data_IF_189172524425
#
_entry.id   IF_189172524425
#
_cell.length_a   1.000
_cell.length_b   1.000
_cell.length_c   1.000
_cell.angle_alpha   90.00
_cell.angle_beta   90.00
_cell.angle_gamma   90.00
#
_symmetry.space_group_name_H-M   'P 1'
#
loop_
_entity.id
_entity.type
_entity.pdbx_description
1 polymer ?
#
# COMPACT_ATOMS: atom_id res chain seq x y z
N UNK A 1 -24.16 41.20 43.80
CA UNK A 1 -23.28 41.28 44.58
C UNK A 1 -22.61 40.02 45.62
N UNK A 2 -21.66 40.18 46.14
CA UNK A 2 -20.66 39.23 46.45
C UNK A 2 -21.25 38.87 48.28
N UNK A 3 -21.53 37.25 48.38
CA UNK A 3 -20.42 36.80 48.84
C UNK A 3 -20.02 35.43 48.95
N UNK A 4 -18.82 34.38 48.46
CA UNK A 4 -17.95 33.66 49.45
C UNK A 4 -18.32 32.81 50.76
N UNK A 5 -18.11 31.55 50.19
CA UNK A 5 -16.79 31.03 50.76
C UNK A 5 -16.98 30.45 52.30
N UNK A 6 -16.80 29.28 52.39
CA UNK A 6 -15.56 28.53 53.34
C UNK A 6 -16.18 27.37 54.43
N UNK A 7 -15.34 26.12 54.79
CA UNK A 7 -14.23 25.78 53.95
C UNK A 7 -13.50 24.50 55.41
N UNK A 8 -13.41 23.16 55.02
CA UNK A 8 -12.78 22.29 55.60
C UNK A 8 -12.85 21.63 56.96
N UNK A 9 -13.06 20.39 56.85
CA UNK A 9 -12.30 19.68 58.22
C UNK A 9 -11.68 18.39 57.72
N UNK A 10 -10.62 18.04 57.23
CA UNK A 10 -9.94 16.63 57.39
C UNK A 10 -9.31 16.41 58.65
N UNK A 11 -9.63 15.29 59.69
CA UNK A 11 -8.84 15.13 60.87
C UNK A 11 -8.55 13.27 60.88
N UNK A 12 -7.36 12.72 60.53
CA UNK A 12 -6.96 11.15 60.89
C UNK A 12 -6.63 11.21 62.09
N UNK A 13 -6.58 10.18 62.75
CA UNK A 13 -5.88 9.73 63.38
C UNK A 13 -5.97 8.45 64.47
N UNK A 14 -5.28 7.07 64.31
CA UNK A 14 -4.91 6.09 65.30
C UNK A 14 -5.99 5.67 66.48
N UNK A 15 -5.81 4.17 66.54
CA UNK A 15 -5.01 3.72 67.48
C UNK A 15 -5.96 2.17 68.17
N UNK A 16 -5.28 0.66 67.42
CA UNK A 16 -5.03 -0.53 68.29
C UNK A 16 -6.07 -1.05 68.59
N UNK A 17 -5.93 -2.44 68.50
CA UNK A 17 -6.54 -3.94 69.17
C UNK A 17 -7.34 -4.22 69.01
N UNK A 18 -8.17 -5.17 69.01
CA UNK A 18 -7.36 -6.65 69.31
C UNK A 18 -8.22 -8.03 68.42
N UNK A 19 -7.47 -8.32 67.82
CA UNK A 19 -7.07 -9.91 67.98
C UNK A 19 -9.04 -10.87 68.41
N UNK A 20 -9.65 -11.57 67.58
CA UNK A 20 -9.65 -12.91 67.07
C UNK A 20 -10.02 -14.08 66.16
N UNK A 21 -9.34 -15.24 66.06
CA UNK A 21 -8.86 -16.19 65.08
C UNK A 21 -10.48 -16.76 64.35
N UNK A 22 -10.24 -16.82 63.22
CA UNK A 22 -11.71 -17.64 62.37
C UNK A 22 -10.58 -19.24 62.24
N UNK A 23 -11.19 -20.26 62.81
CA UNK A 23 -11.28 -21.53 61.82
C UNK A 23 -12.52 -22.37 61.16
N UNK A 24 -12.69 -21.99 60.15
CA UNK A 24 -14.20 -22.88 59.65
C UNK A 24 -13.33 -23.94 58.36
N UNK A 25 -13.24 -24.83 58.69
CA UNK A 25 -12.40 -25.95 58.10
C UNK A 25 -13.27 -26.17 56.48
N UNK A 26 -12.85 -25.50 55.49
CA UNK A 26 -13.26 -25.91 54.03
C UNK A 26 -12.18 -27.33 53.40
N UNK A 27 -13.06 -28.17 53.38
CA UNK A 27 -12.25 -29.14 52.56
C UNK A 27 -12.67 -28.90 51.01
N UNK A 28 -11.19 -28.84 50.88
CA UNK A 28 -10.51 -28.52 49.70
C UNK A 28 -10.87 -29.86 48.43
N UNK A 29 -12.03 -29.47 47.49
CA UNK A 29 -11.80 -30.45 47.07
C UNK A 29 -10.83 -30.35 45.85
N UNK A 30 -10.34 -31.88 46.10
CA UNK A 30 -9.37 -32.08 45.06
C UNK A 30 -9.57 -32.03 43.35
N UNK A 31 -9.06 -30.71 43.13
CA UNK A 31 -9.11 -30.30 41.47
C UNK A 31 -8.03 -31.43 41.05
N UNK A 32 -8.46 -32.15 40.11
CA UNK A 32 -7.29 -32.87 39.20
C UNK A 32 -6.90 -31.56 38.92
N UNK A 33 -4.86 -32.24 39.27
CA UNK A 33 -4.17 -31.20 38.54
C UNK A 33 -3.77 -31.59 36.97
N UNK A 34 -3.86 -30.49 36.31
CA UNK A 34 -3.47 -30.68 34.69
C UNK A 34 -2.27 -30.85 34.55
N UNK A 35 -1.79 -31.85 33.98
CA UNK A 35 -0.74 -32.87 33.14
C UNK A 35 0.48 -31.49 32.97
N UNK A 36 1.13 -31.68 33.36
CA UNK A 36 2.60 -30.79 32.92
C UNK A 36 3.02 -30.66 31.78
N UNK A 37 2.77 -31.62 31.11
CA UNK A 37 2.57 -31.15 29.36
C UNK A 37 2.32 -30.18 28.51
N UNK A 38 1.14 -29.56 28.99
CA UNK A 38 0.17 -28.29 29.09
C UNK A 38 0.93 -26.66 29.67
N UNK A 39 1.92 -26.93 30.21
CA UNK A 39 2.61 -25.86 30.60
C UNK A 39 4.39 -25.56 29.96
N UNK A 40 3.97 -26.31 28.75
CA UNK A 40 5.00 -25.63 27.52
C UNK A 40 4.11 -24.69 26.62
N UNK A 41 5.12 -23.60 26.62
CA UNK A 41 4.69 -23.08 25.51
C UNK A 41 4.49 -24.01 24.11
N UNK A 42 3.22 -23.91 23.61
CA UNK A 42 3.45 -24.72 22.07
C UNK A 42 4.24 -23.90 21.50
N UNK A 43 5.34 -24.75 20.81
CA UNK A 43 5.80 -24.17 19.18
C UNK A 43 5.42 -23.49 18.01
N UNK A 44 5.00 -22.10 18.51
CA UNK A 44 4.51 -21.30 17.82
C UNK A 44 4.64 -22.33 15.85
N UNK A 45 3.59 -22.41 14.95
CA UNK A 45 3.71 -22.22 14.08
C UNK A 45 4.06 -21.32 13.54
N UNK A 46 5.71 -21.07 12.71
CA UNK A 46 5.83 -20.56 11.79
C UNK A 46 5.18 -20.21 10.68
N UNK A 47 4.03 -19.78 10.63
CA UNK A 47 3.63 -19.49 9.65
C UNK A 47 4.20 -18.67 8.14
N UNK A 48 4.79 -19.49 7.13
CA UNK A 48 5.37 -18.80 6.55
C UNK A 48 4.44 -18.13 5.78
N UNK A 49 4.82 -16.97 5.74
CA UNK A 49 3.80 -16.05 4.44
C UNK A 49 3.65 -16.34 3.49
N UNK A 50 2.85 -17.15 2.77
CA UNK A 50 2.86 -17.20 1.11
C UNK A 50 3.30 -16.38 0.93
N UNK A 51 4.46 -16.86 -0.20
CA UNK A 51 5.04 -15.50 -1.53
C UNK A 51 4.32 -14.85 -2.50
N UNK A 52 3.67 -14.01 -1.90
CA UNK A 52 2.72 -13.16 -3.31
C UNK A 52 3.40 -14.05 -4.80
N UNK A 53 1.68 -14.46 -5.23
CA UNK A 53 1.86 -15.03 -6.52
C UNK A 53 1.24 -13.88 -7.28
N UNK A 54 2.62 -13.05 -8.21
CA UNK A 54 1.98 -11.80 -9.09
C UNK A 54 1.80 -12.44 -10.37
N UNK A 55 0.79 -12.15 -10.78
CA UNK A 55 0.41 -12.33 -12.85
C UNK A 55 1.37 -12.14 -13.61
N UNK A 56 2.22 -10.41 -12.75
CA UNK A 56 3.49 -10.64 -13.57
C UNK A 56 4.37 -10.35 -12.82
N UNK A 57 5.72 -11.23 -12.56
CA UNK A 57 6.48 -11.72 -11.95
C UNK A 57 7.61 -11.23 -12.10
N UNK A 58 8.70 -10.98 -11.63
CA UNK A 58 10.22 -9.83 -11.19
C UNK A 58 10.92 -10.42 -12.88
N UNK A 59 11.53 -9.58 -13.50
CA UNK A 59 12.04 -10.00 -14.56
C UNK A 59 13.26 -8.61 -14.74
N UNK A 60 13.71 -7.99 -13.16
CA UNK A 60 14.80 -7.36 -13.55
C UNK A 60 15.87 -7.89 -13.72
N UNK A 61 15.68 -8.99 -14.03
CA UNK A 61 17.51 -9.83 -13.90
C UNK A 61 17.65 -10.10 -15.73
N UNK A 62 16.38 -9.65 -16.44
CA UNK A 62 16.90 -9.58 -17.86
C UNK A 62 17.63 -8.60 -18.78
N UNK A 63 17.93 -8.77 -19.07
CA UNK A 63 18.89 -8.29 -20.22
C UNK A 63 17.71 -6.99 -21.41
N UNK A 64 18.06 -6.17 -21.87
CA UNK A 64 16.93 -5.08 -22.72
C UNK A 64 17.26 -5.91 -24.04
N UNK A 65 18.23 -6.78 -24.70
CA UNK A 65 18.00 -7.47 -25.98
C UNK A 65 17.01 -9.02 -25.58
N UNK A 66 16.90 -8.91 -24.53
CA UNK A 66 15.33 -9.81 -24.12
C UNK A 66 14.19 -9.51 -23.47
N UNK A 67 13.91 -8.24 -23.68
CA UNK A 67 13.26 -7.61 -23.43
C UNK A 67 12.04 -7.12 -24.77
N UNK A 68 10.60 -6.35 -25.21
CA UNK A 68 10.36 -5.87 -26.49
C UNK A 68 11.15 -4.52 -26.52
N UNK A 69 11.15 -4.44 -28.14
CA UNK A 69 11.91 -3.16 -28.25
C UNK A 69 11.19 -1.66 -28.25
N UNK A 70 11.77 -0.68 -27.90
CA UNK A 70 11.54 0.63 -27.35
C UNK A 70 10.15 0.89 -28.69
N UNK A 71 10.52 0.68 -30.10
CA UNK A 71 9.59 1.07 -31.45
C UNK A 71 8.38 0.20 -30.49
N UNK A 72 8.34 -1.13 -29.99
CA UNK A 72 6.63 -2.30 -29.82
C UNK A 72 5.98 -1.18 -29.19
N UNK A 73 7.04 -0.86 -27.47
CA UNK A 73 6.07 -0.29 -26.31
C UNK A 73 5.15 1.32 -26.92
N UNK A 74 6.07 1.87 -27.82
CA UNK A 74 5.89 2.92 -28.66
C UNK A 74 4.54 3.06 -29.10
N UNK A 75 4.54 1.98 -30.19
CA UNK A 75 3.50 1.57 -31.34
C UNK A 75 3.09 2.61 -31.78
N UNK A 76 2.66 2.74 -32.84
CA UNK A 76 2.21 3.60 -33.72
C UNK A 76 1.80 4.94 -32.95
N UNK A 77 2.31 5.98 -32.97
CA UNK A 77 1.99 7.62 -32.40
C UNK A 77 1.02 8.06 -33.73
N UNK A 78 0.27 8.78 -33.37
CA UNK A 78 -0.79 9.55 -34.39
C UNK A 78 0.01 11.05 -34.41
N UNK A 79 0.02 11.01 -35.65
CA UNK A 79 0.52 12.64 -36.30
C UNK A 79 1.03 13.72 -35.73
N UNK A 80 -0.25 14.00 -34.63
CA UNK A 80 -0.29 15.41 -33.84
C UNK A 80 0.14 15.09 -32.46
N UNK A 81 0.76 13.75 -31.89
CA UNK A 81 1.19 13.20 -31.11
C UNK A 81 3.19 13.58 -31.02
N UNK A 82 3.84 14.01 -30.31
CA UNK A 82 5.34 14.14 -29.90
C UNK A 82 5.76 12.97 -28.86
N UNK A 83 6.92 11.90 -29.31
CA UNK A 83 7.44 11.33 -28.24
C UNK A 83 7.88 12.54 -27.40
N UNK A 84 7.94 12.83 -26.23
CA UNK A 84 8.88 13.50 -25.15
C UNK A 84 10.05 12.66 -25.23
N UNK A 85 10.25 11.26 -24.68
CA UNK A 85 11.06 10.31 -23.99
C UNK A 85 10.06 8.72 -23.67
N UNK A 86 11.34 8.04 -23.90
CA UNK A 86 10.73 6.67 -23.37
C UNK A 86 11.99 6.64 -22.60
N UNK A 87 11.80 5.78 -21.68
CA UNK A 87 12.96 5.23 -20.06
C UNK A 87 12.45 3.58 -19.79
N UNK A 88 13.41 3.06 -19.23
CA UNK A 88 13.12 1.66 -18.91
C UNK A 88 13.53 2.08 -17.60
N UNK A 89 12.48 1.11 -16.33
CA UNK A 89 11.90 1.84 -14.86
C UNK A 89 11.66 0.70 -14.71
N UNK A 90 11.45 0.11 -13.39
CA UNK A 90 10.95 -0.50 -12.11
C UNK A 90 9.62 0.03 -12.06
N UNK A 91 8.66 -0.84 -11.74
CA UNK A 91 7.03 -0.53 -11.83
C UNK A 91 7.39 0.39 -10.73
N UNK A 92 7.73 -0.17 -9.25
CA UNK A 92 8.00 0.60 -8.35
C UNK A 92 8.57 2.22 -8.30
N UNK A 93 9.46 2.23 -8.96
CA UNK A 93 10.04 3.54 -9.63
C UNK A 93 8.96 4.44 -9.99
N UNK A 94 8.68 3.88 -11.01
CA UNK A 94 7.41 4.73 -11.63
C UNK A 94 6.09 5.00 -10.72
N UNK A 95 5.57 4.03 -9.99
CA UNK A 95 4.89 4.35 -9.22
C UNK A 95 5.39 5.67 -8.14
N UNK A 96 6.44 5.64 -7.38
CA UNK A 96 6.72 6.63 -6.61
C UNK A 96 6.99 7.70 -7.24
N UNK A 97 7.37 7.81 -9.09
CA UNK A 97 7.45 9.24 -9.11
C UNK A 97 5.92 9.80 -9.95
N UNK A 98 4.95 8.67 -9.74
CA UNK A 98 3.54 9.06 -9.96
C UNK A 98 2.78 9.81 -8.85
N UNK A 99 3.48 9.19 -7.42
CA UNK A 99 3.14 9.68 -5.97
C UNK A 99 3.46 11.62 -6.53
N UNK A 100 5.00 11.51 -5.97
CA UNK A 100 5.44 12.76 -6.54
C UNK A 100 4.91 14.02 -7.31
N UNK A 101 4.32 13.17 -8.29
CA UNK A 101 3.58 14.54 -9.01
C UNK A 101 2.00 14.79 -8.77
N UNK A 102 2.05 14.23 -7.71
CA UNK A 102 0.33 14.90 -7.11
C UNK A 102 -0.77 13.40 -7.75
N UNK A 103 -0.08 12.96 -8.83
CA UNK A 103 -1.18 11.77 -9.23
C UNK A 103 -2.20 10.34 -8.31
N UNK A 104 -3.03 10.43 -8.65
CA UNK A 104 -3.90 9.57 -8.29
C UNK A 104 -3.16 7.87 -8.27
N UNK A 105 -2.71 7.18 -7.31
CA UNK A 105 -2.22 6.05 -7.13
C UNK A 105 -3.33 4.86 -7.02
N UNK A 106 -3.32 4.19 -8.14
CA UNK A 106 -3.77 2.93 -8.25
C UNK A 106 -2.50 2.06 -8.06
N UNK A 107 -1.88 1.03 -7.10
CA UNK A 107 -1.34 -0.17 -7.64
C UNK A 107 -1.70 -1.12 -7.87
N UNK A 108 -1.00 -1.56 -8.90
CA UNK A 108 -1.78 -3.15 -9.49
C UNK A 108 -0.91 -4.03 -8.21
N UNK A 109 -1.70 -4.55 -7.37
CA UNK A 109 -0.84 -5.95 -6.87
C UNK A 109 -0.30 -6.98 -7.47
N UNK A 110 -1.25 -7.30 -8.59
CA UNK A 110 -0.68 -8.59 -9.47
C UNK A 110 0.91 -8.05 -10.11
N UNK A 111 0.95 -6.85 -9.95
CA UNK A 111 2.21 -6.42 -10.41
C UNK A 111 3.70 -6.53 -9.87
N UNK A 112 5.14 -6.93 -9.93
CA UNK A 112 5.95 -7.36 -8.93
C UNK A 112 6.88 -5.61 -9.13
N UNK A 113 7.46 -5.54 -7.88
CA UNK A 113 7.25 -4.17 -7.41
C UNK A 113 8.62 -3.56 -8.32
N UNK A 114 9.59 -4.74 -8.80
CA UNK A 114 10.68 -5.20 -9.30
C UNK A 114 10.80 -5.39 -10.66
N UNK A 115 9.51 -5.45 -11.32
CA UNK A 115 9.09 -5.57 -12.97
C UNK A 115 9.65 -4.83 -13.96
N UNK A 116 10.08 -4.33 -14.51
CA UNK A 116 10.87 -3.66 -15.97
C UNK A 116 9.79 -3.27 -16.83
N UNK A 117 9.53 -1.91 -16.73
CA UNK A 117 8.08 -1.78 -17.76
C UNK A 117 9.23 -0.06 -18.41
N UNK A 118 8.66 -0.23 -19.76
CA UNK A 118 8.63 1.00 -20.73
C UNK A 118 7.75 2.38 -20.39
N UNK A 119 8.19 3.02 -19.32
CA UNK A 119 7.43 4.62 -19.30
C UNK A 119 7.37 5.16 -20.37
N UNK A 120 6.64 5.49 -21.62
CA UNK A 120 6.48 6.28 -22.23
C UNK A 120 6.07 7.93 -22.34
N UNK A 121 6.16 8.65 -22.60
CA UNK A 121 5.66 9.70 -21.80
C UNK A 121 5.82 10.72 -23.42
N UNK A 122 4.67 11.17 -24.03
CA UNK A 122 3.97 11.78 -24.96
C UNK A 122 3.58 13.11 -25.09
N UNK A 123 4.11 13.75 -25.44
CA UNK A 123 3.37 15.63 -25.04
C UNK A 123 2.22 15.50 -26.86
N UNK A 124 1.47 16.24 -26.48
CA UNK A 124 -0.30 16.14 -27.43
C UNK A 124 -0.17 17.90 -27.11
N UNK A 125 0.71 18.40 -28.23
CA UNK A 125 0.53 19.85 -27.98
C UNK A 125 -0.95 20.53 -28.49
N UNK A 126 -1.73 19.64 -29.14
CA UNK A 126 -2.54 19.84 -29.76
C UNK A 126 -4.03 19.49 -29.32
N UNK A 127 -3.49 18.70 -28.15
CA UNK A 127 -4.92 17.94 -27.23
C UNK A 127 -5.17 16.61 -27.75
N UNK A 128 -5.95 15.90 -27.37
CA UNK A 128 -6.32 14.49 -27.25
C UNK A 128 -7.83 14.67 -26.72
N UNK A 129 -8.56 13.75 -27.53
CA UNK A 129 -9.98 13.21 -27.54
C UNK A 129 -10.05 11.94 -26.97
N UNK A 130 -10.37 11.90 -26.15
CA UNK A 130 -10.16 10.08 -25.40
C UNK A 130 -11.85 9.62 -25.40
N UNK A 131 -12.60 9.00 -25.41
CA UNK A 131 -13.57 8.46 -25.66
C UNK A 131 -13.58 7.90 -24.07
N UNK A 132 -14.92 8.12 -23.30
CA UNK A 132 -15.38 7.95 -21.77
C UNK A 132 -16.46 6.60 -21.50
N UNK A 133 -15.99 5.85 -20.72
CA UNK A 133 -17.08 4.45 -20.65
C UNK A 133 -18.58 4.51 -21.02
N UNK A 134 -18.76 5.70 -21.06
CA UNK A 134 -19.73 6.17 -21.75
C UNK A 134 -20.46 6.70 -22.91
N UNK A 135 -19.39 6.98 -23.54
CA UNK A 135 -19.47 6.88 -24.93
C UNK A 135 -19.09 8.76 -25.59
N UNK A 136 -19.26 9.25 -24.39
CA UNK A 136 -18.87 10.44 -24.62
C UNK A 136 -17.41 11.17 -24.83
N UNK A 137 -16.85 11.90 -25.09
CA UNK A 137 -15.28 12.39 -25.36
C UNK A 137 -14.89 13.52 -24.46
N UNK A 138 -13.89 13.21 -23.54
CA UNK A 138 -13.05 14.44 -23.13
C UNK A 138 -12.34 14.80 -23.72
N UNK A 139 -12.51 16.38 -23.90
CA UNK A 139 -11.28 17.02 -25.05
C UNK A 139 -10.02 17.78 -24.08
N UNK A 140 -9.39 17.38 -24.04
CA UNK A 140 -8.01 17.56 -23.24
C UNK A 140 -7.40 18.70 -24.52
N UNK A 141 -6.85 19.99 -23.76
CA UNK A 141 -6.33 21.37 -24.76
C UNK A 141 -4.88 20.87 -24.90
N UNK A 142 -3.86 20.80 -24.36
CA UNK A 142 -2.57 21.00 -24.42
C UNK A 142 -2.28 19.77 -23.30
N UNK A 143 -1.56 18.62 -23.51
CA UNK A 143 -1.95 17.26 -22.12
C UNK A 143 -0.06 16.75 -22.61
N UNK A 144 0.20 15.75 -21.37
CA UNK A 144 1.18 14.86 -21.37
C UNK A 144 0.62 13.87 -21.17
N UNK A 145 0.72 12.65 -21.99
CA UNK A 145 0.21 11.33 -21.72
C UNK A 145 1.66 10.49 -21.67
N UNK A 146 1.39 9.85 -20.04
CA UNK A 146 2.25 8.84 -19.73
C UNK A 146 1.85 7.45 -20.17
N UNK A 147 2.59 6.59 -20.88
CA UNK A 147 1.60 4.81 -21.63
C UNK A 147 2.86 4.19 -20.23
N UNK A 148 2.23 3.04 -19.54
CA UNK A 148 3.35 2.65 -19.13
C UNK A 148 2.96 0.60 -19.46
N UNK A 149 4.04 0.31 -20.14
CA UNK A 149 4.06 -0.61 -20.82
C UNK A 149 4.87 -1.81 -20.15
N UNK A 150 4.14 -3.01 -20.18
CA UNK A 150 5.61 -4.38 -19.47
C UNK A 150 6.78 -4.47 -20.99
N UNK A 151 7.91 -4.39 -20.30
CA UNK A 151 8.89 -4.46 -20.84
C UNK A 151 9.17 -6.08 -21.57
N UNK A 152 8.14 -7.08 -21.07
CA UNK A 152 8.46 -8.37 -21.60
C UNK A 152 7.54 -9.02 -22.48
N UNK A 153 6.26 -8.46 -22.22
CA UNK A 153 4.69 -8.68 -22.89
C UNK A 153 4.42 -8.19 -23.98
N UNK A 154 4.99 -6.19 -23.43
CA UNK A 154 4.05 -5.24 -24.33
C UNK A 154 2.52 -4.90 -23.70
N UNK A 155 2.38 -5.78 -22.50
CA UNK A 155 1.21 -5.20 -22.11
C UNK A 155 0.74 -3.80 -21.69
N UNK A 156 -0.10 -3.39 -22.41
CA UNK A 156 -0.19 -1.84 -21.32
C UNK A 156 -1.00 -1.92 -19.90
N UNK A 157 -0.13 -1.39 -18.67
CA UNK A 157 -0.47 -1.56 -17.61
C UNK A 157 -1.40 -0.04 -17.08
N UNK A 158 -0.70 1.10 -17.79
CA UNK A 158 -1.59 2.27 -17.20
C UNK A 158 -1.19 3.38 -18.36
N UNK A 159 -2.50 4.30 -18.63
CA UNK A 159 -2.35 5.27 -19.56
C UNK A 159 -2.69 6.68 -18.14
N UNK A 160 -1.74 7.86 -18.04
CA UNK A 160 -1.87 8.60 -17.87
C UNK A 160 -2.19 9.94 -18.50
N UNK A 161 -2.89 10.84 -18.34
CA UNK A 161 -3.16 12.42 -18.98
C UNK A 161 -3.42 13.59 -18.28
N UNK A 162 -2.35 14.32 -18.24
CA UNK A 162 -2.06 14.95 -17.37
C UNK A 162 -2.03 16.82 -18.37
N UNK A 163 -3.25 17.44 -17.82
CA UNK A 163 -3.14 18.86 -18.73
C UNK A 163 -2.26 19.72 -18.43
N UNK A 164 -1.30 20.28 -19.28
CA UNK A 164 -0.29 20.94 -19.42
C UNK A 164 -0.94 22.30 -18.99
N UNK A 165 -0.73 23.90 -18.70
CA UNK A 165 -1.27 24.80 -19.20
C UNK A 165 -0.39 25.94 -19.92
#
# INVERSE_FOLDING_TARGET
MKKVLSTSALVVCFGLGLVYAATASQQERKQNPRPPELDKPGEIETTSKPKPNYLFPDNSSKTEAQLIKKENAIGQLKKDLKLKQIKLAKYSEYLENKKQRGGDIIENLQIHPKRLVWVVEIDAPLGVEMPQKNGDFVKFTKSSITIVVDAETGQKFDTDIVEIP
#
